data_IF_748706811096
#
_entry.id   IF_748706811096
#
_cell.length_a   1.000
_cell.length_b   1.000
_cell.length_c   1.000
_cell.angle_alpha   90.00
_cell.angle_beta   90.00
_cell.angle_gamma   90.00
#
_symmetry.space_group_name_H-M   'P 1'
#
loop_
_entity.id
_entity.type
_entity.pdbx_description
1 polymer ?
#
# COMPACT_ATOMS: atom_id res chain seq x y z
N UNK A 1 -7.29 -6.11 -9.17
CA UNK A 1 -5.99 -5.64 -9.84
C UNK A 1 -4.60 -5.33 -8.80
N UNK A 2 -4.23 -5.82 -8.66
CA UNK A 2 -2.59 -6.04 -8.09
C UNK A 2 -1.41 -5.49 -8.86
N UNK A 3 -0.88 -4.45 -8.62
CA UNK A 3 0.07 -3.92 -8.96
C UNK A 3 1.62 -3.87 -8.19
N UNK A 4 2.42 -4.48 -8.61
CA UNK A 4 3.67 -4.32 -7.88
C UNK A 4 4.81 -3.87 -8.99
N UNK A 5 5.12 -2.92 -8.89
CA UNK A 5 6.00 -2.20 -9.46
C UNK A 5 7.55 -1.87 -8.73
N UNK A 6 8.72 -2.19 -9.11
CA UNK A 6 9.97 -2.45 -8.10
C UNK A 6 10.06 -0.53 -8.67
N UNK A 7 10.21 0.24 -7.31
CA UNK A 7 10.76 1.58 -7.15
C UNK A 7 11.73 1.78 -7.85
N UNK A 8 12.15 2.74 -8.64
CA UNK A 8 13.02 3.77 -9.20
C UNK A 8 13.67 4.48 -7.69
N UNK A 9 14.97 4.74 -7.56
CA UNK A 9 15.52 5.14 -6.27
C UNK A 9 15.10 6.69 -6.05
N UNK A 10 14.58 7.33 -6.80
CA UNK A 10 14.85 9.09 -6.50
C UNK A 10 13.76 9.70 -6.08
N UNK A 11 12.60 8.72 -5.58
CA UNK A 11 11.20 9.17 -4.53
C UNK A 11 11.26 8.64 -3.20
N UNK A 12 12.29 7.58 -2.51
CA UNK A 12 12.56 7.41 -1.14
C UNK A 12 13.94 7.13 -0.46
N UNK A 13 14.58 8.30 -0.42
CA UNK A 13 16.11 7.85 -0.26
C UNK A 13 15.86 7.72 1.24
N UNK A 14 16.11 6.78 2.15
CA UNK A 14 16.05 6.56 3.37
C UNK A 14 17.66 6.49 3.70
N UNK A 15 17.98 7.18 5.13
CA UNK A 15 19.61 7.11 4.88
C UNK A 15 19.58 5.33 5.20
N UNK A 16 21.25 5.02 4.92
CA UNK A 16 21.82 4.03 4.26
C UNK A 16 22.65 3.99 6.05
N UNK A 17 21.64 2.67 6.39
CA UNK A 17 22.94 2.15 7.50
C UNK A 17 21.75 1.44 8.42
N UNK A 18 22.07 -0.59 7.70
CA UNK A 18 22.00 -1.59 8.57
C UNK A 18 22.96 -2.12 8.38
N UNK A 19 23.47 -3.02 9.01
CA UNK A 19 24.41 -3.90 8.93
C UNK A 19 23.75 -5.49 8.69
N UNK A 20 24.78 -5.83 7.62
CA UNK A 20 25.19 -7.38 7.34
C UNK A 20 23.91 -8.22 7.64
N UNK A 21 23.00 -9.13 6.75
CA UNK A 21 22.18 -10.32 6.30
C UNK A 21 23.40 -11.22 6.29
N UNK A 22 23.20 -12.09 7.06
CA UNK A 22 24.35 -13.40 6.00
C UNK A 22 23.73 -14.10 4.99
N UNK A 23 24.49 -14.13 4.19
CA UNK A 23 24.30 -14.94 2.53
C UNK A 23 23.75 -16.18 3.06
N UNK A 24 22.57 -16.46 2.81
CA UNK A 24 21.65 -18.27 2.90
C UNK A 24 21.88 -18.63 1.32
N UNK A 25 23.10 -18.89 0.66
CA UNK A 25 22.68 -19.36 -0.41
C UNK A 25 22.86 -21.03 -0.40
N UNK A 26 21.66 -21.61 0.60
CA UNK A 26 21.52 -22.79 0.43
C UNK A 26 21.10 -23.67 -0.74
N UNK A 27 21.58 -24.43 -1.08
CA UNK A 27 21.65 -25.58 -1.85
C UNK A 27 20.08 -25.80 -3.14
N UNK A 28 19.88 -25.59 -4.18
CA UNK A 28 19.15 -25.70 -5.00
C UNK A 28 19.27 -27.40 -5.71
N UNK A 29 18.05 -28.09 -5.47
CA UNK A 29 17.71 -29.36 -5.82
C UNK A 29 17.43 -29.67 -6.80
N UNK A 30 17.81 -29.84 -8.08
CA UNK A 30 17.34 -30.10 -9.46
C UNK A 30 15.60 -30.42 -9.09
N UNK A 31 14.82 -30.59 -9.27
CA UNK A 31 13.48 -30.39 -9.74
C UNK A 31 12.00 -30.69 -8.66
N UNK A 32 12.77 -29.95 -7.68
CA UNK A 32 12.02 -28.92 -6.48
C UNK A 32 11.86 -27.29 -6.48
N UNK A 33 11.14 -26.47 -6.86
CA UNK A 33 11.36 -25.06 -6.75
C UNK A 33 11.25 -24.94 -5.38
N UNK A 34 11.39 -23.55 -4.63
CA UNK A 34 11.81 -23.21 -3.47
C UNK A 34 10.46 -23.58 -2.65
N UNK A 35 10.32 -24.40 -1.72
CA UNK A 35 9.58 -24.57 -0.73
C UNK A 35 8.05 -23.48 -0.64
N UNK A 36 8.51 -22.50 -0.46
CA UNK A 36 7.26 -21.03 -1.16
C UNK A 36 6.23 -21.22 -2.09
N UNK A 37 6.96 -22.06 -2.94
CA UNK A 37 6.76 -22.60 -4.82
C UNK A 37 5.48 -22.98 -4.64
N UNK A 38 6.00 -24.36 -3.75
CA UNK A 38 4.98 -25.61 -3.75
C UNK A 38 3.28 -25.30 -3.70
N UNK A 39 2.25 -26.08 -4.23
CA UNK A 39 1.34 -26.03 -4.50
C UNK A 39 1.00 -24.99 -5.37
N UNK A 40 1.68 -24.19 -5.87
CA UNK A 40 1.10 -23.18 -7.08
C UNK A 40 0.65 -24.50 -8.38
N UNK A 41 -0.34 -23.65 -8.71
CA UNK A 41 -0.46 -23.67 -9.64
C UNK A 41 0.05 -23.08 -11.26
N UNK A 42 0.19 -24.01 -12.40
CA UNK A 42 0.84 -23.42 -13.64
C UNK A 42 0.82 -21.73 -13.52
N UNK A 43 -0.35 -20.81 -14.14
CA UNK A 43 -0.50 -19.61 -13.57
C UNK A 43 -0.23 -18.98 -12.81
N UNK A 44 -0.29 -19.52 -11.68
CA UNK A 44 -0.01 -18.95 -10.24
C UNK A 44 1.54 -18.85 -10.35
N UNK A 45 2.31 -19.98 -10.28
CA UNK A 45 3.76 -20.33 -10.67
C UNK A 45 4.31 -19.29 -11.89
N UNK A 46 3.88 -19.13 -12.88
CA UNK A 46 4.14 -18.48 -14.47
C UNK A 46 3.65 -16.76 -13.57
N UNK A 47 2.84 -16.36 -12.97
CA UNK A 47 2.89 -14.66 -12.11
C UNK A 47 3.64 -14.52 -11.03
N UNK A 48 4.43 -15.73 -9.95
CA UNK A 48 5.20 -15.41 -9.25
C UNK A 48 6.75 -15.51 -10.08
N UNK A 49 7.05 -16.03 -10.88
CA UNK A 49 8.36 -15.98 -11.51
C UNK A 49 8.31 -14.81 -12.36
N UNK A 50 7.51 -14.17 -12.95
CA UNK A 50 7.48 -13.20 -14.36
C UNK A 50 8.07 -12.02 -13.39
N UNK A 51 9.23 -11.54 -12.97
CA UNK A 51 9.80 -10.43 -11.97
C UNK A 51 9.50 -9.03 -12.92
N UNK A 52 10.28 -9.55 -14.39
CA UNK A 52 10.14 -8.06 -15.15
C UNK A 52 8.43 -7.59 -15.64
N UNK A 53 8.49 -6.75 -16.05
CA UNK A 53 7.47 -5.70 -16.58
C UNK A 53 6.03 -6.24 -15.66
N UNK A 54 4.91 -5.55 -16.41
CA UNK A 54 3.87 -5.45 -15.65
C UNK A 54 3.13 -6.62 -15.89
N UNK A 55 2.85 -7.55 -14.82
CA UNK A 55 1.96 -8.94 -14.71
C UNK A 55 0.31 -8.42 -14.30
N UNK A 56 -0.58 -8.79 -15.27
CA UNK A 56 -1.87 -8.75 -14.66
C UNK A 56 -2.75 -10.49 -14.90
N UNK A 57 -3.29 -10.02 -13.51
CA UNK A 57 -3.99 -11.78 -13.29
C UNK A 57 -4.93 -11.69 -12.99
N UNK A 58 -5.62 -12.38 -13.94
CA UNK A 58 -7.56 -12.09 -14.22
C UNK A 58 -8.05 -13.49 -13.52
N UNK A 59 -8.48 -13.46 -12.22
CA UNK A 59 -8.72 -14.71 -11.45
C UNK A 59 -10.47 -14.64 -10.34
N UNK A 60 -10.84 -15.80 -10.49
CA UNK A 60 -12.15 -15.87 -10.09
C UNK A 60 -12.20 -15.25 -8.36
N UNK A 61 -13.24 -15.87 -7.43
CA UNK A 61 -13.10 -15.79 -6.02
C UNK A 61 -12.68 -17.51 -6.18
N UNK A 62 -11.84 -17.12 -4.81
CA UNK A 62 -11.09 -18.90 -3.99
C UNK A 62 -9.91 -19.41 -5.12
N UNK A 63 -9.55 -18.35 -6.14
CA UNK A 63 -9.06 -19.15 -7.06
C UNK A 63 -7.13 -18.90 -6.83
N UNK A 64 -7.13 -18.72 -5.68
CA UNK A 64 -5.84 -18.02 -4.98
C UNK A 64 -5.13 -17.25 -5.36
N UNK A 65 -5.37 -15.82 -6.13
CA UNK A 65 -5.03 -14.97 -6.25
C UNK A 65 -4.27 -13.81 -5.20
N UNK A 66 -4.58 -14.02 -3.83
CA UNK A 66 -3.98 -13.52 -2.60
C UNK A 66 -2.70 -14.39 -2.40
N UNK A 67 -2.59 -15.82 -2.55
CA UNK A 67 -1.25 -16.81 -2.75
C UNK A 67 -0.66 -16.46 -3.81
N UNK A 68 -0.59 -16.17 -4.54
CA UNK A 68 -0.08 -16.21 -5.46
C UNK A 68 0.84 -14.83 -5.85
N UNK A 69 -0.37 -13.23 -5.21
CA UNK A 69 0.50 -12.13 -4.36
C UNK A 69 1.55 -12.30 -3.86
N UNK A 70 1.29 -13.45 -2.38
CA UNK A 70 2.13 -13.30 -1.14
C UNK A 70 3.29 -14.05 -1.69
N UNK A 71 2.84 -14.93 -2.63
CA UNK A 71 4.42 -15.71 -2.62
C UNK A 71 5.23 -15.09 -4.34
N UNK A 72 4.22 -13.97 -4.61
CA UNK A 72 5.43 -13.50 -5.79
C UNK A 72 6.08 -12.02 -4.75
N UNK A 73 5.36 -11.56 -3.60
CA UNK A 73 6.11 -10.77 -2.82
C UNK A 73 7.35 -11.49 -2.09
N UNK A 74 7.55 -13.03 -1.92
CA UNK A 74 8.58 -13.23 -1.18
C UNK A 74 9.19 -13.83 -1.77
N UNK A 75 8.68 -14.10 -2.98
CA UNK A 75 9.83 -14.91 -4.57
C UNK A 75 10.76 -13.58 -4.85
N UNK A 76 10.20 -12.23 -5.28
CA UNK A 76 11.14 -10.99 -5.27
C UNK A 76 12.20 -11.27 -3.76
N UNK A 77 11.47 -11.10 -2.96
CA UNK A 77 12.70 -11.24 -1.57
C UNK A 77 13.94 -11.86 -1.52
N UNK A 78 13.67 -13.24 -1.87
CA UNK A 78 14.19 -14.37 -1.86
C UNK A 78 15.46 -14.60 -2.53
N UNK A 79 15.00 -13.75 -3.77
CA UNK A 79 15.81 -14.15 -5.02
C UNK A 79 16.64 -12.68 -4.94
N UNK A 80 16.28 -11.61 -4.22
CA UNK A 80 17.37 -10.40 -4.01
C UNK A 80 17.15 -9.33 -5.18
N UNK A 81 15.92 -10.28 -5.74
CA UNK A 81 15.40 -8.79 -6.75
C UNK A 81 14.89 -7.37 -6.65
N UNK A 82 14.51 -7.65 -4.95
CA UNK A 82 14.01 -6.44 -4.52
C UNK A 82 14.32 -6.21 -2.76
N UNK A 83 14.49 -5.69 -2.15
CA UNK A 83 14.77 -5.30 -0.62
C UNK A 83 12.86 -4.88 -0.31
N UNK A 84 12.82 -5.20 1.11
CA UNK A 84 11.43 -4.97 1.45
C UNK A 84 11.11 -3.37 1.44
N UNK A 85 12.01 -2.68 1.79
CA UNK A 85 11.53 -0.77 1.47
C UNK A 85 10.69 -0.50 0.16
N UNK A 86 11.69 -1.60 -1.30
CA UNK A 86 11.55 -1.48 -2.45
C UNK A 86 10.16 -1.81 -2.83
N UNK A 87 9.08 -2.54 -2.45
CA UNK A 87 7.85 -3.23 -2.02
C UNK A 87 7.13 -2.61 -1.61
N UNK A 88 6.04 -2.46 -2.48
CA UNK A 88 4.59 -1.21 -2.33
C UNK A 88 3.56 -2.26 -2.55
N UNK A 89 2.83 -2.99 -1.48
CA UNK A 89 1.57 -3.89 -1.63
C UNK A 89 0.40 -3.36 -1.13
N UNK A 90 -1.02 -3.15 -1.81
CA UNK A 90 -1.84 -2.39 -1.62
C UNK A 90 -3.15 -3.41 -1.62
N UNK A 91 -3.95 -2.96 -0.71
CA UNK A 91 -5.37 -4.31 -0.48
C UNK A 91 -6.53 -3.11 -0.28
N UNK A 92 -7.70 -3.22 -0.81
CA UNK A 92 -8.52 -2.60 -0.65
C UNK A 92 -8.94 -2.79 1.10
N UNK A 93 -8.95 -3.57 1.51
CA UNK A 93 -9.78 -3.39 3.15
C UNK A 93 -8.62 -3.84 4.26
N UNK A 94 -8.57 -3.36 5.46
CA UNK A 94 -7.63 -3.28 6.39
C UNK A 94 -7.48 -5.09 6.79
N UNK A 95 -8.58 -5.93 6.60
CA UNK A 95 -8.93 -7.72 6.86
C UNK A 95 -7.99 -8.38 5.76
N UNK A 96 -8.00 -7.50 4.79
CA UNK A 96 -7.18 -8.03 3.19
C UNK A 96 -5.70 -7.53 3.20
N UNK A 97 -5.08 -6.50 4.22
CA UNK A 97 -3.93 -6.17 4.46
C UNK A 97 -3.01 -6.63 5.34
N UNK A 98 -4.03 -7.09 6.71
CA UNK A 98 -3.89 -8.16 7.36
C UNK A 98 -2.92 -9.31 7.44
N UNK A 99 -4.44 -10.20 6.20
CA UNK A 99 -4.37 -11.47 5.77
C UNK A 99 -2.74 -11.66 4.97
N UNK A 100 -2.71 -9.99 4.01
CA UNK A 100 -1.47 -10.44 3.38
C UNK A 100 0.08 -10.49 4.33
N UNK A 101 -0.31 -9.48 5.08
CA UNK A 101 1.05 -9.37 6.16
C UNK A 101 1.48 -10.70 6.84
N UNK A 102 -0.04 -11.76 7.20
CA UNK A 102 0.42 -12.97 8.03
C UNK A 102 0.99 -13.75 7.41
N UNK A 103 0.48 -13.99 5.99
CA UNK A 103 0.85 -14.61 4.54
C UNK A 103 2.67 -14.75 4.26
N UNK A 104 2.76 -13.09 4.47
CA UNK A 104 4.24 -12.65 3.96
C UNK A 104 5.20 -13.25 4.59
N UNK A 105 4.88 -13.05 6.12
CA UNK A 105 5.42 -13.18 7.57
C UNK A 105 6.06 -14.51 7.36
N UNK A 106 4.44 -15.54 7.44
CA UNK A 106 4.80 -16.72 7.34
C UNK A 106 5.78 -17.35 6.18
N UNK A 107 6.07 -16.84 4.87
CA UNK A 107 6.76 -17.50 4.31
C UNK A 107 8.26 -17.12 4.02
N UNK A 108 8.23 -15.42 4.56
CA UNK A 108 9.58 -14.96 4.59
C UNK A 108 10.78 -15.50 6.22
N UNK A 109 9.56 -16.04 7.04
CA UNK A 109 10.22 -16.20 8.45
C UNK A 109 10.60 -14.90 9.33
N UNK A 110 10.11 -13.56 8.76
CA UNK A 110 10.82 -12.62 9.36
C UNK A 110 9.79 -11.03 9.73
N UNK A 111 9.34 -10.82 10.82
CA UNK A 111 7.97 -9.69 10.66
C UNK A 111 8.36 -8.50 9.37
N UNK A 112 6.78 -7.78 8.93
CA UNK A 112 6.81 -6.96 8.02
C UNK A 112 6.80 -5.80 8.65
N UNK A 113 6.85 -5.29 9.49
CA UNK A 113 6.99 -4.37 10.32
C UNK A 113 8.05 -3.19 9.45
N UNK A 114 6.81 -1.91 9.08
CA UNK A 114 7.46 -0.92 8.36
C UNK A 114 7.70 -1.45 7.30
N UNK A 115 7.21 -2.25 6.43
CA UNK A 115 7.23 -2.43 5.07
C UNK A 115 5.67 -1.53 4.98
N UNK A 116 6.02 -0.90 2.99
CA UNK A 116 4.54 -0.57 2.04
C UNK A 116 3.67 -1.46 2.05
N UNK A 117 2.84 -2.52 2.69
CA UNK A 117 1.81 -2.98 3.03
C UNK A 117 0.71 -3.00 3.75
N UNK A 118 -0.28 -2.75 2.70
CA UNK A 118 -1.11 -2.15 3.96
C UNK A 118 -2.79 -1.91 2.35
N UNK A 119 -3.96 -0.73 3.01
CA UNK A 119 -4.81 -0.06 2.16
C UNK A 119 -3.99 0.63 1.50
N UNK A 120 -4.63 1.40 0.54
CA UNK A 120 -4.30 2.32 -0.29
C UNK A 120 -4.69 3.81 0.94
N UNK A 121 -5.36 3.89 1.77
CA UNK A 121 -5.91 4.94 2.72
C UNK A 121 -4.95 4.57 3.53
N UNK A 122 -4.30 3.74 4.20
CA UNK A 122 -2.91 3.71 5.14
C UNK A 122 -1.95 4.18 4.31
N UNK A 123 -1.60 3.61 3.19
CA UNK A 123 -0.24 4.26 2.92
C UNK A 123 -0.81 5.12 2.21
N UNK A 124 -1.38 6.24 2.05
CA UNK A 124 -1.73 7.60 1.94
C UNK A 124 -1.15 8.28 2.57
N UNK A 125 -1.82 8.13 3.92
CA UNK A 125 -1.65 8.60 4.89
C UNK A 125 -0.51 8.73 5.41
N UNK A 126 0.14 7.80 5.19
CA UNK A 126 1.84 7.20 5.99
C UNK A 126 2.81 8.42 4.96
N UNK A 127 2.43 8.34 3.93
CA UNK A 127 3.02 8.82 2.68
C UNK A 127 3.67 10.72 2.88
N UNK A 128 1.97 10.96 3.30
CA UNK A 128 1.35 12.43 3.47
C UNK A 128 2.14 13.00 4.84
N UNK A 129 1.89 11.47 6.30
CA UNK A 129 2.82 12.32 6.89
C UNK A 129 4.37 12.66 6.71
N UNK A 130 4.90 11.45 5.67
CA UNK A 130 6.17 11.78 5.93
C UNK A 130 6.45 12.88 5.07
N UNK A 131 5.60 13.42 4.24
CA UNK A 131 6.14 14.66 3.08
C UNK A 131 5.28 15.80 3.37
N UNK A 132 4.51 16.00 4.64
CA UNK A 132 4.24 17.08 4.75
C UNK A 132 4.37 18.29 4.43
N UNK A 133 5.70 18.77 4.93
CA UNK A 133 6.28 19.72 4.72
C UNK A 133 6.64 20.04 3.12
N UNK A 134 6.83 19.02 2.20
CA UNK A 134 6.53 19.23 0.98
C UNK A 134 5.41 20.02 0.19
N UNK A 135 4.40 19.54 0.70
CA UNK A 135 3.25 20.79 -0.06
C UNK A 135 3.35 21.78 0.68
N UNK A 136 4.22 22.43 1.28
CA UNK A 136 4.04 24.40 2.04
C UNK A 136 2.93 25.00 2.39
N UNK A 137 1.91 24.40 3.13
CA UNK A 137 0.77 24.27 3.37
C UNK A 137 1.20 24.66 4.76
N UNK A 138 0.92 25.61 5.22
CA UNK A 138 1.92 26.24 6.72
C UNK A 138 0.87 25.53 7.79
N UNK A 139 -0.52 25.03 7.61
CA UNK A 139 -1.33 24.55 8.94
C UNK A 139 -1.40 23.17 8.37
N UNK A 140 -0.66 22.54 7.70
CA UNK A 140 -0.29 20.89 7.32
C UNK A 140 1.14 20.28 7.76
N UNK A 141 0.74 19.94 9.03
CA UNK A 141 1.83 19.14 9.86
C UNK A 141 1.32 17.50 9.51
N UNK A 142 2.76 16.71 9.55
CA UNK A 142 2.56 15.39 10.13
C UNK A 142 1.69 14.68 10.91
N UNK A 143 1.24 15.94 12.07
CA UNK A 143 0.50 15.25 12.87
C UNK A 143 -1.17 15.48 12.65
N UNK A 144 -1.73 15.51 11.45
CA UNK A 144 -2.74 15.67 10.91
C UNK A 144 -3.63 14.69 11.11
N UNK A 145 -5.13 15.04 11.59
CA UNK A 145 -6.28 14.28 11.74
C UNK A 145 -6.64 14.22 10.73
N UNK A 146 -6.92 12.42 10.80
CA UNK A 146 -7.83 12.12 9.77
C UNK A 146 -9.64 11.95 10.27
N UNK A 147 -10.44 12.98 9.99
CA UNK A 147 -11.76 12.88 10.12
C UNK A 147 -12.74 11.86 8.83
N UNK A 148 -13.58 11.14 10.08
CA UNK A 148 -14.55 10.75 9.24
C UNK A 148 -15.75 11.76 8.70
N UNK A 149 -16.78 10.68 8.34
CA UNK A 149 -17.63 11.39 7.30
C UNK A 149 -18.68 12.42 7.96
N UNK A 150 -18.84 11.89 9.25
CA UNK A 150 -19.51 13.01 10.67
C UNK A 150 -18.86 14.15 11.15
N UNK A 151 -17.37 13.71 11.54
CA UNK A 151 -16.95 14.51 11.90
C UNK A 151 -16.26 15.97 10.65
N UNK A 152 -16.48 15.43 9.20
CA UNK A 152 -16.01 16.22 8.43
C UNK A 152 -17.19 17.47 8.05
N UNK A 153 -18.87 16.45 8.60
CA UNK A 153 -19.64 17.29 7.95
C UNK A 153 -19.85 18.34 9.48
N UNK A 154 -19.77 17.71 10.58
CA UNK A 154 -19.65 18.45 11.63
C UNK A 154 -18.60 20.18 11.11
N UNK A 155 -17.58 19.24 10.72
CA UNK A 155 -16.54 20.72 10.76
C UNK A 155 -17.40 21.89 9.59
N UNK A 156 -18.02 21.52 8.76
CA UNK A 156 -18.01 21.86 7.47
C UNK A 156 -19.76 23.07 8.01
N UNK A 157 -20.54 22.28 9.23
CA UNK A 157 -21.85 22.80 9.65
C UNK A 157 -20.74 24.46 10.47
N UNK A 158 -19.87 23.78 11.13
CA UNK A 158 -19.29 24.79 12.15
C UNK A 158 -18.67 26.04 11.42
N UNK A 159 -17.87 26.00 10.24
CA UNK A 159 -17.45 26.98 9.56
C UNK A 159 -18.55 27.73 8.35
N UNK A 160 -19.33 27.05 8.25
CA UNK A 160 -20.89 27.61 7.37
C UNK A 160 -21.32 28.80 8.62
N UNK A 161 -21.46 28.84 9.56
CA UNK A 161 -21.83 29.57 10.73
C UNK A 161 -20.52 30.25 11.23
N UNK A 162 -19.60 30.19 11.23
CA UNK A 162 -19.03 31.06 11.17
C UNK A 162 -18.33 31.97 10.53
N UNK A 163 -18.67 31.94 9.04
CA UNK A 163 -18.58 32.86 7.83
C UNK A 163 -20.07 33.08 7.84
N UNK A 164 -20.75 33.60 8.46
CA UNK A 164 -21.96 34.04 8.59
C UNK A 164 -23.00 33.34 7.01
N UNK A 165 -23.04 32.08 6.76
CA UNK A 165 -23.66 31.35 5.75
C UNK A 165 -24.80 30.30 6.27
N UNK A 166 -25.81 30.48 6.02
CA UNK A 166 -27.13 29.38 7.02
C UNK A 166 -26.80 27.88 6.27
N UNK A 167 -26.69 27.39 7.49
CA UNK A 167 -26.69 25.77 6.86
C UNK A 167 -27.66 25.14 6.62
N UNK A 168 -29.07 25.97 6.65
CA UNK A 168 -30.27 25.67 5.57
C UNK A 168 -30.18 25.56 4.19
N UNK A 169 -30.09 26.87 3.65
CA UNK A 169 -29.50 27.47 2.46
C UNK A 169 -28.05 26.79 1.87
N UNK A 170 -27.30 26.03 2.53
CA UNK A 170 -26.28 26.39 2.45
C UNK A 170 -25.75 25.01 2.83
N UNK A 171 -26.32 23.70 2.23
CA UNK A 171 -26.36 22.12 3.17
C UNK A 171 -25.02 21.73 3.36
N UNK A 172 -24.38 21.27 4.41
CA UNK A 172 -23.54 21.27 4.44
C UNK A 172 -22.50 19.90 3.79
N UNK A 173 -23.44 18.67 2.98
CA UNK A 173 -23.28 18.06 2.71
C UNK A 173 -22.85 18.51 1.02
N UNK A 174 -23.55 18.91 0.53
CA UNK A 174 -23.41 19.83 -0.52
C UNK A 174 -22.23 20.25 -0.89
N UNK A 175 -21.63 20.96 -0.15
CA UNK A 175 -20.39 21.61 0.26
C UNK A 175 -19.43 20.75 0.38
N UNK A 176 -19.74 19.45 0.98
CA UNK A 176 -18.40 18.48 0.67
C UNK A 176 -18.52 17.90 -0.38
N UNK A 177 -19.58 17.24 -0.75
CA UNK A 177 -19.72 16.97 -2.28
C UNK A 177 -19.11 17.85 -3.63
N UNK A 178 -18.80 19.05 -3.05
CA UNK A 178 -18.72 19.81 -3.92
C UNK A 178 -16.86 19.85 -4.09
N UNK A 179 -16.45 20.36 -2.65
CA UNK A 179 -15.02 20.28 -2.20
C UNK A 179 -14.51 19.08 -2.94
N UNK A 180 -15.00 17.64 -2.58
CA UNK A 180 -14.60 16.25 -3.06
C UNK A 180 -14.42 16.29 -4.44
N UNK A 181 -15.50 16.94 -5.24
CA UNK A 181 -15.04 16.59 -6.74
C UNK A 181 -14.14 17.21 -7.15
N UNK A 182 -13.57 18.85 -6.24
CA UNK A 182 -12.78 19.52 -6.94
C UNK A 182 -11.28 19.31 -6.53
N UNK A 183 -11.41 18.31 -5.39
CA UNK A 183 -9.84 17.30 -5.04
C UNK A 183 -9.82 16.96 -5.93
N UNK A 184 -10.94 15.86 -6.20
CA UNK A 184 -11.11 14.58 -7.16
C UNK A 184 -10.17 15.24 -8.58
N UNK A 185 -10.62 16.15 -8.52
CA UNK A 185 -9.92 17.39 -10.10
C UNK A 185 -8.61 18.00 -9.89
N UNK A 186 -7.93 17.57 -8.85
CA UNK A 186 -6.83 18.46 -8.24
C UNK A 186 -6.88 20.01 -8.01
N UNK A 187 -8.15 20.57 -7.80
CA UNK A 187 -8.61 21.75 -7.88
C UNK A 187 -8.30 21.82 -6.16
N UNK A 188 -7.15 22.44 -6.05
CA UNK A 188 -6.96 23.30 -4.78
C UNK A 188 -7.10 24.91 -4.69
#
# INVERSE_FOLDING_TARGET
MFYIRPMTQDLFTLPKDHPDTPDQRQGIVPGSGPAYMQGLNPPQREAVETLEGPVLVLAGAGTGKTRALTTRIAHLLMTGTAHPQEVLAVTFTNKAAGEMRERVEALIGQPTTGWWLGTFHSLAARILRIHASVLGVESFTQNFTILDDDDQLRLLKALLVDHNLDPKAHSPRAVSNAISRWKDRGWV
#
